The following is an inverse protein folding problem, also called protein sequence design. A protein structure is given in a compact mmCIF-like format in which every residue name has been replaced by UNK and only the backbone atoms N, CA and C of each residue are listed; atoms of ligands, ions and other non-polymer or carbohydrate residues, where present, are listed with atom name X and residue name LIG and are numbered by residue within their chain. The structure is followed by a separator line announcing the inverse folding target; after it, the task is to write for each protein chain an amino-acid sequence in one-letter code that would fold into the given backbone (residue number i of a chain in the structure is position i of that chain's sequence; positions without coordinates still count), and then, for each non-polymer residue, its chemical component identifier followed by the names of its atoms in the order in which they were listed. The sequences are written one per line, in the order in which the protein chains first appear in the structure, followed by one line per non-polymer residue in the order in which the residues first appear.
data_IF_511238623485
#
_entry.id   IF_511238623485
#
_cell.length_a   1.000
_cell.length_b   1.000
_cell.length_c   1.000
_cell.angle_alpha   90.00
_cell.angle_beta   90.00
_cell.angle_gamma   90.00
#
_symmetry.space_group_name_H-M   'P 1'
#
loop_
_entity.id
_entity.type
_entity.pdbx_description
1 polymer ?
#
# COMPACT_ATOMS: atom_id res chain seq x y z
N UNK A 1 7.13 -9.09 -12.66
CA UNK A 1 7.57 -8.82 -13.89
C UNK A 1 6.59 -8.11 -14.85
N UNK A 2 5.42 -8.02 -14.71
CA UNK A 2 4.65 -6.67 -15.28
C UNK A 2 4.60 -5.65 -15.81
N UNK A 3 5.67 -4.50 -14.85
CA UNK A 3 6.16 -3.31 -15.25
C UNK A 3 7.15 -3.19 -16.09
N UNK A 4 7.99 -4.31 -16.56
CA UNK A 4 9.10 -3.98 -17.63
C UNK A 4 8.89 -4.62 -19.03
N UNK A 5 7.51 -5.16 -19.33
CA UNK A 5 7.12 -5.98 -20.60
C UNK A 5 5.93 -5.87 -20.58
N UNK A 6 5.04 -5.10 -20.40
CA UNK A 6 3.87 -4.27 -20.61
C UNK A 6 3.77 -3.33 -21.53
N UNK A 7 3.06 -3.46 -22.59
CA UNK A 7 2.96 -2.16 -23.45
C UNK A 7 2.27 -0.95 -22.55
N UNK A 8 2.42 0.37 -23.08
CA UNK A 8 2.46 1.95 -22.57
C UNK A 8 1.47 1.73 -21.92
N UNK A 9 0.31 0.66 -22.53
CA UNK A 9 -0.99 1.01 -21.45
C UNK A 9 -1.36 -0.12 -20.53
N UNK A 10 -0.79 -1.32 -20.48
CA UNK A 10 -0.30 -1.98 -19.21
C UNK A 10 0.13 -1.35 -18.42
N UNK A 11 1.37 -0.52 -18.71
CA UNK A 11 2.03 -0.04 -17.58
C UNK A 11 1.46 1.76 -16.57
N UNK A 12 0.17 2.04 -17.44
CA UNK A 12 -0.64 2.83 -16.76
C UNK A 12 -1.46 2.36 -15.46
N UNK A 13 -2.01 1.16 -16.26
CA UNK A 13 -3.09 0.09 -15.52
C UNK A 13 -2.44 -0.05 -13.90
N UNK A 14 -1.50 -0.11 -14.10
CA UNK A 14 -0.54 -0.68 -13.13
C UNK A 14 -0.19 0.67 -12.27
N UNK A 15 0.56 1.54 -12.74
CA UNK A 15 0.47 3.25 -11.60
C UNK A 15 -1.36 3.14 -11.19
N UNK A 16 -2.26 3.35 -12.05
CA UNK A 16 -3.42 3.50 -10.94
C UNK A 16 -4.05 2.45 -10.38
N UNK A 17 -3.73 1.01 -10.00
CA UNK A 17 -4.01 0.14 -9.78
C UNK A 17 -3.62 0.20 -8.53
N UNK A 18 -2.25 0.79 -8.29
CA UNK A 18 -1.01 0.80 -7.18
C UNK A 18 -1.78 1.54 -6.27
N UNK A 19 -2.15 2.32 -6.96
CA UNK A 19 -2.28 3.65 -5.89
C UNK A 19 -4.16 3.54 -5.31
N UNK A 20 -4.90 2.70 -6.20
CA UNK A 20 -5.67 2.04 -5.33
C UNK A 20 -5.88 1.19 -4.13
N UNK A 21 -4.72 0.35 -4.32
CA UNK A 21 -3.85 -0.44 -3.28
C UNK A 21 -3.58 0.34 -2.13
N UNK A 22 -2.62 1.28 -2.36
CA UNK A 22 -2.28 2.42 -1.20
C UNK A 22 -3.32 2.65 -0.71
N UNK A 23 -4.42 3.50 -1.29
CA UNK A 23 -5.52 4.02 -0.53
C UNK A 23 -5.83 3.01 0.29
N UNK A 24 -6.39 2.07 -0.23
CA UNK A 24 -7.18 0.43 0.86
C UNK A 24 -6.54 0.46 1.79
N UNK A 25 -5.29 0.30 1.54
CA UNK A 25 -4.68 -0.18 2.63
C UNK A 25 -4.49 0.75 3.95
N UNK A 26 -4.23 1.93 3.44
CA UNK A 26 -4.03 3.05 4.42
C UNK A 26 -5.22 3.03 5.09
N UNK A 27 -6.13 3.20 3.95
CA UNK A 27 -7.93 3.43 5.13
C UNK A 27 -8.19 1.89 5.85
N UNK A 28 -7.16 0.83 5.69
CA UNK A 28 -7.95 -0.22 6.42
C UNK A 28 -7.39 -0.14 7.69
N UNK A 29 -5.82 0.89 7.63
CA UNK A 29 -4.90 0.77 9.07
C UNK A 29 -6.09 1.52 9.68
N UNK A 30 -6.65 2.59 9.85
CA UNK A 30 -7.42 3.60 10.16
C UNK A 30 -8.45 2.85 11.14
N UNK A 31 -9.26 1.72 10.71
CA UNK A 31 -10.21 0.82 11.22
C UNK A 31 -9.31 0.06 12.16
N UNK A 32 -8.09 -0.74 12.11
CA UNK A 32 -7.49 -1.13 12.70
C UNK A 32 -6.89 -0.46 14.12
N UNK A 33 -6.52 0.64 13.94
CA UNK A 33 -5.88 1.98 15.14
C UNK A 33 -7.25 2.49 15.96
N UNK A 34 -9.00 2.56 15.13
CA UNK A 34 -9.88 2.52 16.20
C UNK A 34 -10.31 1.37 16.82
N UNK A 35 -10.18 0.31 16.39
CA UNK A 35 -10.87 -0.98 16.99
C UNK A 35 -9.51 -1.32 18.59
N UNK A 36 -8.00 -0.98 17.99
CA UNK A 36 -7.23 -1.14 18.99
C UNK A 36 -7.60 -0.30 19.79
N UNK A 37 -8.36 1.08 20.24
CA UNK A 37 -8.31 1.34 21.44
C UNK A 37 -9.30 0.95 22.16
N UNK A 38 -10.35 0.42 21.46
CA UNK A 38 -11.28 -0.13 22.37
C UNK A 38 -11.04 -1.41 22.86
N UNK A 39 -10.00 -1.69 22.50
CA UNK A 39 -9.64 -3.31 23.00
C UNK A 39 -9.13 -3.40 24.41
N UNK A 40 -9.98 -4.37 25.29
CA UNK A 40 -9.37 -4.54 26.89
C UNK A 40 -8.12 -5.16 26.50
N UNK A 41 -8.12 -6.11 26.00
CA UNK A 41 -6.37 -6.64 25.84
C UNK A 41 -5.28 -6.27 25.13
N UNK A 42 -4.53 -5.35 25.86
CA UNK A 42 -3.41 -4.32 25.68
C UNK A 42 -2.48 -4.73 24.89
N UNK A 43 -2.61 -6.44 25.19
CA UNK A 43 -1.00 -7.33 24.67
C UNK A 43 -1.34 -7.42 23.10
N UNK A 44 -2.60 -8.18 22.62
CA UNK A 44 -2.75 -7.86 21.56
C UNK A 44 -3.23 -6.91 20.10
N UNK A 45 -3.40 -5.86 21.20
CA UNK A 45 -4.04 -4.12 20.52
C UNK A 45 -2.28 -3.92 20.27
N UNK A 46 -1.53 -4.40 20.63
CA UNK A 46 -0.37 -3.69 20.60
C UNK A 46 0.22 -4.48 19.11
N UNK A 47 0.24 -5.97 19.55
CA UNK A 47 0.40 -6.74 18.30
C UNK A 47 0.14 -6.31 16.80
N UNK A 48 -1.20 -6.04 16.90
CA UNK A 48 -2.24 -5.57 15.78
C UNK A 48 -1.93 -4.30 15.20
N UNK A 49 -1.54 -2.62 16.41
CA UNK A 49 -0.70 -2.15 15.80
C UNK A 49 0.65 -2.19 14.91
N UNK A 50 1.29 -2.97 16.11
CA UNK A 50 3.19 -3.03 14.80
C UNK A 50 2.81 -3.43 13.41
N UNK A 51 1.42 -4.31 13.68
CA UNK A 51 1.17 -5.63 12.43
C UNK A 51 0.84 -4.19 11.43
N UNK A 52 -0.14 -3.25 11.47
CA UNK A 52 -0.48 -2.31 10.41
C UNK A 52 0.71 -1.57 10.29
N UNK A 53 1.15 -0.99 11.21
CA UNK A 53 2.50 0.08 11.03
C UNK A 53 3.44 -0.80 9.87
N UNK A 54 4.02 -1.96 10.11
CA UNK A 54 5.18 -2.63 9.18
C UNK A 54 4.00 -2.60 8.14
N UNK A 55 2.75 -3.48 7.50
CA UNK A 55 1.95 -3.21 6.41
C UNK A 55 2.23 -1.77 5.56
N UNK A 56 1.71 -0.62 6.49
CA UNK A 56 1.60 0.15 5.82
C UNK A 56 3.17 1.01 5.13
N UNK A 57 4.22 1.03 6.26
CA UNK A 57 5.43 0.99 5.79
C UNK A 57 5.90 0.23 4.00
N UNK A 58 5.46 -0.76 4.87
CA UNK A 58 6.04 -1.96 3.46
C UNK A 58 5.12 -1.57 1.87
N UNK A 59 4.10 -1.21 2.28
CA UNK A 59 2.83 -1.11 1.39
C UNK A 59 2.72 -0.26 0.98
N UNK A 60 3.30 1.04 1.33
CA UNK A 60 3.67 2.32 0.86
C UNK A 60 4.72 2.43 -0.04
N UNK A 61 6.27 2.00 0.46
CA UNK A 61 7.29 1.69 -0.19
C UNK A 61 7.25 1.09 -1.79
N UNK A 62 5.89 -0.18 -1.84
CA UNK A 62 6.24 -0.71 -2.46
C UNK A 62 5.18 -0.20 -3.68
N UNK A 63 4.47 0.75 -3.16
CA UNK A 63 3.29 1.58 -3.99
C UNK A 63 4.67 2.70 -4.77
N UNK A 64 4.98 3.32 -4.04
CA UNK A 64 5.87 4.36 -4.48
C UNK A 64 7.31 4.01 -5.79
N UNK A 65 7.69 2.92 -5.06
CA UNK A 65 8.68 1.94 -6.13
C UNK A 65 7.90 1.59 -7.74
N UNK A 66 6.98 1.26 -7.15
CA UNK A 66 5.94 0.81 -8.81
C UNK A 66 5.55 1.96 -9.50
N UNK A 67 5.30 2.88 -8.96
CA UNK A 67 4.42 4.52 -9.15
C UNK A 67 5.64 5.08 -9.94
N UNK A 68 7.04 4.74 -9.55
CA UNK A 68 7.95 5.55 -9.98
C UNK A 68 8.74 4.97 -11.48
N UNK A 69 8.55 3.91 -11.38
CA UNK A 69 8.86 2.68 -12.52
C UNK A 69 7.68 3.05 -13.67
N UNK A 70 6.94 3.65 -13.22
CA UNK A 70 5.67 3.42 -14.49
C UNK A 70 5.57 5.09 -14.97
N UNK A 71 5.79 5.85 -14.17
CA UNK A 71 5.83 7.55 -14.26
C UNK A 71 7.23 7.37 -15.12
N UNK A 72 7.98 7.13 -14.97
CA UNK A 72 9.37 7.51 -15.76
C UNK A 72 9.05 6.12 -17.22
N UNK A 73 8.46 5.56 -17.53
CA UNK A 73 7.69 4.66 -18.44
C UNK A 73 7.10 5.26 -19.43
N UNK A 74 6.26 6.66 -18.59
CA UNK A 74 5.06 6.97 -19.06
C UNK A 74 5.73 8.49 -20.12
N UNK A 75 6.83 9.13 -19.66
CA UNK A 75 7.46 10.28 -19.77
C UNK A 75 8.90 9.92 -20.80
N UNK A 76 8.99 8.66 -20.96
CA UNK A 76 10.50 8.33 -22.28
C UNK A 76 9.51 7.96 -23.49
#
# INVERSE_FOLDING_TARGET
VLAVKGSRMAVSDVGVGVQFVRTALLGAVMNVYINTKSMKDRGKAGELNREAEELVRTGTEAADRIYGVVLAGLRG
#
